data_IF_603399904724
#
_entry.id   IF_603399904724
#
_cell.length_a   1.000
_cell.length_b   1.000
_cell.length_c   1.000
_cell.angle_alpha   90.00
_cell.angle_beta   90.00
_cell.angle_gamma   90.00
#
_symmetry.space_group_name_H-M   'P 1'
#
loop_
_entity.id
_entity.type
_entity.pdbx_description
1 polymer ?
#
# COMPACT_ATOMS: atom_id res chain seq x y z
N UNK A 1 -19.00 2.77 8.65
CA UNK A 1 -18.59 1.95 8.04
C UNK A 1 -17.43 0.93 7.90
N UNK A 2 -16.27 1.94 7.72
CA UNK A 2 -14.85 1.43 7.48
C UNK A 2 -14.08 1.17 8.98
N UNK A 3 -14.59 1.25 10.06
CA UNK A 3 -14.14 1.44 11.42
C UNK A 3 -14.52 -0.48 11.79
N UNK A 4 -15.34 -1.05 11.37
CA UNK A 4 -16.02 -2.40 11.37
C UNK A 4 -15.04 -3.51 10.82
N UNK A 5 -14.56 -3.09 9.76
CA UNK A 5 -13.82 -3.62 9.13
C UNK A 5 -12.24 -3.89 9.46
N UNK A 6 -11.63 -3.01 10.10
CA UNK A 6 -10.36 -3.33 10.65
C UNK A 6 -10.20 -4.38 12.03
N UNK A 7 -11.31 -4.68 12.54
CA UNK A 7 -11.31 -6.11 13.63
C UNK A 7 -11.22 -7.22 12.83
N UNK A 8 -11.41 -7.19 11.67
CA UNK A 8 -11.52 -8.57 10.99
C UNK A 8 -9.98 -9.00 10.39
N UNK A 9 -9.13 -8.07 10.19
CA UNK A 9 -7.96 -8.20 9.35
C UNK A 9 -6.69 -9.11 10.08
N UNK A 10 -7.12 -8.63 10.50
CA UNK A 10 -5.80 -10.15 11.95
C UNK A 10 -5.74 -11.49 12.07
N UNK A 11 -7.17 -11.60 11.96
CA UNK A 11 -7.82 -12.89 11.90
C UNK A 11 -7.66 -13.60 10.30
N UNK A 12 -8.20 -12.61 9.75
CA UNK A 12 -8.11 -13.03 7.67
C UNK A 12 -6.91 -13.30 7.67
N UNK A 13 -5.66 -12.29 7.78
CA UNK A 13 -4.36 -12.37 7.35
C UNK A 13 -3.52 -13.74 8.05
N UNK A 14 -4.11 -14.21 9.29
CA UNK A 14 -3.70 -15.78 9.94
C UNK A 14 -4.18 -16.77 9.37
N UNK A 15 -5.30 -16.81 8.31
CA UNK A 15 -6.27 -17.77 8.02
C UNK A 15 -5.31 -18.07 6.27
N UNK A 16 -4.89 -16.76 5.98
CA UNK A 16 -4.73 -17.14 4.91
C UNK A 16 -3.22 -17.56 4.34
N UNK A 17 -2.25 -17.36 5.41
CA UNK A 17 -0.98 -17.82 5.57
C UNK A 17 -0.90 -19.93 6.08
N UNK A 18 -2.29 -20.06 6.26
CA UNK A 18 -2.19 -21.46 6.91
C UNK A 18 -2.64 -22.05 5.44
N UNK A 19 -3.31 -21.53 4.37
CA UNK A 19 -3.77 -21.97 3.17
C UNK A 19 -2.39 -22.00 2.03
N UNK A 20 -1.63 -21.12 2.32
CA UNK A 20 -0.41 -21.59 1.52
C UNK A 20 0.79 -22.81 2.11
N UNK A 21 0.32 -23.68 2.89
CA UNK A 21 1.00 -24.57 2.81
C UNK A 21 0.75 -25.52 2.37
N UNK A 22 1.36 -26.07 0.24
CA UNK A 22 0.99 -26.88 -0.03
C UNK A 22 1.29 -28.53 0.49
N UNK A 23 1.09 -29.20 1.36
CA UNK A 23 1.07 -30.89 1.19
C UNK A 23 1.34 -31.30 2.58
N UNK A 24 0.44 -31.74 3.81
CA UNK A 24 0.17 -31.73 4.96
C UNK A 24 -0.73 -32.89 5.59
N UNK A 25 -0.94 -34.17 5.23
CA UNK A 25 -2.42 -34.53 5.63
C UNK A 25 -2.98 -34.41 6.72
N UNK A 26 -2.47 -33.06 7.94
CA UNK A 26 -2.97 -33.02 8.78
C UNK A 26 -3.83 -31.66 8.96
N UNK A 27 -4.51 -31.82 7.60
CA UNK A 27 -5.03 -30.20 7.88
C UNK A 27 -6.65 -30.31 8.57
N UNK A 28 -6.87 -29.70 9.61
CA UNK A 28 -8.38 -29.91 10.43
C UNK A 28 -9.10 -29.31 9.27
N UNK A 29 -10.37 -29.52 9.76
CA UNK A 29 -11.59 -29.40 8.78
C UNK A 29 -11.93 -28.22 9.02
N UNK A 30 -11.87 -27.78 7.12
CA UNK A 30 -11.59 -25.94 6.79
C UNK A 30 -12.91 -25.79 6.92
N UNK A 31 -14.07 -26.91 7.03
CA UNK A 31 -15.35 -25.77 6.32
C UNK A 31 -16.37 -24.62 6.98
N UNK A 32 -15.92 -25.27 8.21
CA UNK A 32 -16.00 -23.83 9.18
C UNK A 32 -15.36 -22.10 8.41
N UNK A 33 -14.04 -22.32 7.93
CA UNK A 33 -13.33 -21.38 7.71
C UNK A 33 -13.21 -20.91 6.46
N UNK A 34 -14.00 -21.77 5.73
CA UNK A 34 -14.35 -21.71 4.18
C UNK A 34 -15.69 -20.90 4.13
N UNK A 35 -16.56 -20.99 4.78
CA UNK A 35 -17.60 -20.32 4.73
C UNK A 35 -17.66 -18.10 5.59
N UNK A 36 -16.28 -18.56 6.36
CA UNK A 36 -15.56 -17.07 6.55
C UNK A 36 -14.68 -16.30 5.86
N UNK A 37 -13.97 -17.30 4.78
CA UNK A 37 -13.12 -17.05 3.81
C UNK A 37 -13.95 -16.25 2.53
N UNK A 38 -15.11 -16.75 2.60
CA UNK A 38 -15.86 -16.50 0.91
C UNK A 38 -16.81 -15.16 1.73
N UNK A 39 -17.25 -14.72 2.71
CA UNK A 39 -17.53 -13.63 3.18
C UNK A 39 -16.67 -12.82 2.96
N UNK A 40 -15.32 -13.29 3.46
CA UNK A 40 -14.12 -12.05 3.14
C UNK A 40 -13.66 -11.74 2.08
N UNK A 41 -13.70 -12.65 1.60
CA UNK A 41 -13.84 -12.50 -0.33
C UNK A 41 -14.09 -11.74 -1.15
N UNK A 42 -15.68 -11.36 -0.34
CA UNK A 42 -16.67 -10.43 -1.18
C UNK A 42 -17.54 -11.50 -1.79
N UNK A 43 -17.68 -12.76 -1.50
CA UNK A 43 -18.30 -13.66 -2.04
C UNK A 43 -17.32 -14.58 -3.43
N UNK A 44 -16.31 -14.43 -3.56
CA UNK A 44 -15.59 -15.05 -4.52
C UNK A 44 -14.76 -16.40 -3.80
N UNK A 45 -15.07 -17.70 -3.80
CA UNK A 45 -14.12 -18.41 -3.37
C UNK A 45 -12.65 -18.39 -4.05
N UNK A 46 -11.69 -18.58 -2.88
CA UNK A 46 -9.86 -18.73 -3.68
C UNK A 46 -10.02 -19.79 -4.75
N UNK A 47 -10.74 -20.64 -5.04
CA UNK A 47 -10.48 -21.73 -6.34
C UNK A 47 -10.85 -21.03 -7.21
N UNK A 48 -11.41 -19.93 -6.96
CA UNK A 48 -12.04 -19.01 -8.80
C UNK A 48 -11.44 -17.92 -9.11
N UNK A 49 -10.14 -17.89 -8.30
CA UNK A 49 -9.13 -16.72 -9.02
C UNK A 49 -7.92 -17.54 -9.61
N UNK A 50 -7.58 -17.14 -10.74
CA UNK A 50 -6.93 -17.67 -11.76
C UNK A 50 -5.56 -16.69 -12.24
N UNK A 51 -4.98 -17.59 -12.95
CA UNK A 51 -4.31 -16.33 -13.48
C UNK A 51 -3.98 -17.05 -15.05
N UNK A 52 -4.75 -15.44 -15.60
CA UNK A 52 -4.91 -15.24 -17.13
C UNK A 52 -4.21 -15.93 -17.95
N UNK A 53 -4.25 -17.04 -19.18
CA UNK A 53 -3.60 -17.78 -19.96
C UNK A 53 -3.86 -16.86 -21.00
N UNK A 54 -3.32 -15.49 -21.25
CA UNK A 54 -3.19 -14.20 -21.95
C UNK A 54 -1.68 -14.00 -22.22
N UNK A 55 -1.46 -14.22 -23.42
CA UNK A 55 -0.25 -13.83 -23.89
C UNK A 55 -0.04 -12.14 -23.19
N UNK A 56 1.06 -12.00 -22.48
CA UNK A 56 1.80 -11.09 -22.16
C UNK A 56 1.76 -9.61 -22.72
N UNK A 57 2.21 -9.98 -24.05
CA UNK A 57 1.80 -8.45 -25.34
C UNK A 57 0.11 -8.11 -25.26
N UNK A 58 -0.23 -9.44 -25.47
CA UNK A 58 -1.81 -9.09 -25.49
C UNK A 58 -2.79 -8.39 -23.53
N UNK A 59 -2.07 -8.97 -23.14
CA UNK A 59 -2.58 -7.74 -21.70
C UNK A 59 -1.94 -7.01 -21.33
N UNK A 60 -0.67 -6.27 -22.32
CA UNK A 60 -0.14 -5.14 -21.94
C UNK A 60 -1.13 -3.94 -23.38
N UNK A 61 -0.98 -4.92 -23.85
CA UNK A 61 -2.44 -3.85 -25.12
C UNK A 61 -3.82 -3.70 -24.84
N UNK A 62 -4.34 -4.76 -24.00
CA UNK A 62 -5.35 -4.53 -23.37
C UNK A 62 -5.57 -3.45 -22.32
N UNK A 63 -4.43 -3.69 -21.23
CA UNK A 63 -4.22 -2.82 -20.49
C UNK A 63 -3.90 -1.05 -20.93
N UNK A 64 -2.98 -0.86 -21.88
CA UNK A 64 -2.92 -0.15 -22.42
C UNK A 64 -4.50 0.70 -23.13
N UNK A 65 -4.92 -0.08 -23.96
CA UNK A 65 -6.30 0.61 -24.35
C UNK A 65 -7.30 0.86 -23.25
N UNK A 66 -7.49 0.07 -22.11
CA UNK A 66 -8.59 0.03 -20.60
C UNK A 66 -8.12 2.22 -20.43
N UNK A 67 -6.80 1.79 -20.25
CA UNK A 67 -6.52 3.07 -19.85
C UNK A 67 -6.26 4.27 -20.54
N UNK A 68 -6.23 4.32 -22.08
CA UNK A 68 -6.30 4.92 -23.10
C UNK A 68 -8.19 5.48 -22.89
N UNK A 69 -9.11 4.83 -23.29
CA UNK A 69 -10.28 4.73 -23.38
C UNK A 69 -10.75 5.06 -21.86
N UNK A 70 -10.21 5.47 -20.83
CA UNK A 70 -10.79 5.72 -19.10
C UNK A 70 -10.83 7.01 -19.22
N UNK A 71 -11.76 7.92 -18.90
CA UNK A 71 -12.22 9.09 -18.20
C UNK A 71 -11.37 9.48 -16.95
N UNK A 72 -11.24 8.45 -16.00
CA UNK A 72 -10.64 8.39 -14.42
C UNK A 72 -9.92 7.20 -14.39
N UNK A 73 -8.73 7.54 -13.55
CA UNK A 73 -7.88 6.23 -13.23
C UNK A 73 -8.10 6.35 -11.58
N UNK A 74 -8.33 5.56 -10.86
CA UNK A 74 -8.31 4.84 -9.56
C UNK A 74 -7.08 4.52 -9.49
N UNK A 75 -6.07 4.70 -8.78
CA UNK A 75 -4.52 3.81 -8.45
C UNK A 75 -4.54 3.40 -6.89
N UNK A 76 -4.94 1.69 -7.00
CA UNK A 76 -4.67 1.31 -5.78
C UNK A 76 -3.26 0.33 -5.65
N UNK A 77 -2.27 1.69 -4.39
CA UNK A 77 -0.33 1.58 -4.48
C UNK A 77 -0.34 0.54 -3.01
N UNK A 78 -0.25 -0.51 -3.44
CA UNK A 78 0.60 -1.24 -1.72
C UNK A 78 2.23 -1.52 -2.17
N UNK A 79 2.70 -2.16 -1.25
CA UNK A 79 4.16 -2.51 -1.03
C UNK A 79 5.38 -2.89 -2.60
N UNK A 80 4.33 -3.56 -3.12
CA UNK A 80 5.01 -3.95 -4.57
C UNK A 80 5.38 -3.03 -5.69
N UNK A 81 4.43 -1.80 -5.34
CA UNK A 81 4.85 -0.78 -5.86
C UNK A 81 6.30 -0.12 -5.91
N UNK A 82 6.43 0.53 -4.54
CA UNK A 82 7.76 0.81 -4.15
C UNK A 82 9.00 -0.12 -4.40
N UNK A 83 8.70 -1.39 -3.86
CA UNK A 83 9.91 -2.70 -4.07
C UNK A 83 10.02 -2.79 -5.75
N UNK A 84 9.06 -2.36 -6.57
CA UNK A 84 9.32 -2.65 -7.94
C UNK A 84 9.80 -0.64 -8.76
N UNK A 85 9.87 -0.16 -7.38
CA UNK A 85 10.35 1.19 -8.08
C UNK A 85 12.16 1.39 -7.04
N UNK A 86 12.45 0.09 -6.90
CA UNK A 86 13.75 -0.23 -6.11
C UNK A 86 13.87 -0.17 -4.94
N UNK A 87 12.78 0.05 -3.90
CA UNK A 87 13.01 0.17 -2.64
C UNK A 87 13.04 -0.81 -1.96
N UNK A 88 14.41 -1.26 -1.24
CA UNK A 88 14.83 -2.54 -0.61
C UNK A 88 14.30 -2.50 1.00
N UNK A 89 13.63 -3.56 1.62
CA UNK A 89 13.44 -3.42 3.04
C UNK A 89 14.25 -4.46 3.94
N UNK A 90 14.84 -5.26 3.02
CA UNK A 90 15.24 -6.34 3.95
C UNK A 90 16.90 -6.85 3.38
N UNK A 91 17.52 -8.02 3.62
CA UNK A 91 18.43 -8.58 3.02
C UNK A 91 19.87 -7.88 3.13
N UNK A 92 20.52 -7.58 1.73
CA UNK A 92 21.67 -6.77 2.48
C UNK A 92 21.76 -5.58 2.46
N UNK A 93 20.16 -4.84 2.14
CA UNK A 93 19.82 -3.11 2.17
C UNK A 93 19.86 -3.11 4.02
N UNK A 94 19.06 -4.25 4.35
CA UNK A 94 18.53 -4.23 5.87
C UNK A 94 19.98 -4.30 6.82
N UNK A 95 21.06 -5.24 6.44
CA UNK A 95 22.56 -5.44 7.31
C UNK A 95 22.96 -4.52 6.99
N UNK A 96 23.02 -3.87 5.52
CA UNK A 96 23.87 -2.78 5.67
C UNK A 96 23.37 -1.38 6.47
N UNK A 97 22.59 -0.97 6.33
CA UNK A 97 21.82 -0.01 7.21
C UNK A 97 21.87 -0.27 8.26
N UNK A 98 20.51 -1.23 8.90
CA UNK A 98 20.27 -1.93 10.23
C UNK A 98 21.07 -3.02 10.85
N UNK A 99 22.22 -3.07 10.37
CA UNK A 99 22.90 -4.09 11.07
C UNK A 99 23.82 -3.93 12.66
N UNK A 100 23.37 -2.47 13.03
CA UNK A 100 24.13 -1.98 14.38
C UNK A 100 22.60 -2.77 15.28
N UNK A 101 21.49 -2.59 14.60
CA UNK A 101 20.42 -2.84 15.56
C UNK A 101 20.42 -4.56 15.27
N UNK A 102 20.26 -5.17 14.08
CA UNK A 102 20.71 -6.91 14.54
C UNK A 102 21.91 -7.40 15.75
N UNK A 103 23.01 -6.54 15.12
CA UNK A 103 24.25 -7.22 16.51
C UNK A 103 23.66 -6.97 17.81
N UNK A 104 22.87 -5.64 18.20
CA UNK A 104 22.60 -5.03 20.11
C UNK A 104 20.83 -6.33 19.57
N UNK A 105 20.11 -6.01 19.23
CA UNK A 105 18.65 -6.75 19.66
C UNK A 105 18.82 -8.38 19.17
N UNK A 106 19.84 -9.28 18.48
CA UNK A 106 19.90 -10.71 17.97
C UNK A 106 19.28 -11.05 16.40
N UNK A 107 19.50 -12.17 15.87
CA UNK A 107 18.50 -12.72 14.61
C UNK A 107 17.88 -12.82 15.31
N UNK A 108 16.22 -12.03 16.23
CA UNK A 108 15.20 -12.77 16.54
C UNK A 108 14.20 -12.12 14.91
N UNK A 109 13.25 -13.49 14.77
CA UNK A 109 12.49 -12.98 13.76
C UNK A 109 12.00 -11.48 13.31
N UNK A 110 12.00 -10.76 13.88
CA UNK A 110 11.60 -9.52 13.86
C UNK A 110 12.94 -8.50 13.04
N UNK A 111 14.20 -8.79 13.42
CA UNK A 111 15.32 -8.39 12.94
C UNK A 111 15.86 -8.42 11.42
N UNK A 112 15.08 -9.19 10.34
CA UNK A 112 15.35 -9.88 9.23
C UNK A 112 14.91 -8.70 8.12
N UNK A 113 13.89 -7.51 8.32
CA UNK A 113 13.55 -6.41 7.69
C UNK A 113 13.09 -5.29 8.16
N UNK A 114 12.90 -4.17 7.45
CA UNK A 114 12.29 -2.77 8.14
C UNK A 114 11.11 -2.99 8.81
N UNK A 115 10.16 -4.04 7.87
CA UNK A 115 8.62 -3.86 8.27
C UNK A 115 8.98 -4.35 9.57
N UNK A 116 9.01 -5.97 10.23
CA UNK A 116 9.41 -6.86 10.85
C UNK A 116 10.40 -6.30 12.20
N UNK A 117 11.35 -5.21 12.04
CA UNK A 117 12.07 -5.04 13.06
C UNK A 117 11.26 -3.36 13.61
N UNK A 118 10.16 -2.84 12.87
CA UNK A 118 9.40 -1.66 13.21
C UNK A 118 8.33 -2.38 14.56
N UNK A 119 8.02 -3.75 14.40
CA UNK A 119 7.29 -4.35 15.46
C UNK A 119 8.10 -5.07 16.55
N UNK A 120 9.07 -5.14 16.07
CA UNK A 120 10.36 -5.41 17.86
C UNK A 120 9.75 -5.02 18.73
N UNK A 121 10.03 -5.37 20.28
CA UNK A 121 9.63 -4.98 21.85
C UNK A 121 10.81 -4.49 21.75
N UNK A 122 10.74 -3.34 21.62
CA UNK A 122 12.26 -2.43 22.07
C UNK A 122 12.44 -1.86 23.58
N UNK A 123 13.59 -2.37 24.63
CA UNK A 123 13.51 -2.02 25.80
C UNK A 123 13.09 -0.83 26.26
N UNK A 124 13.76 0.33 25.71
CA UNK A 124 13.12 1.29 25.72
C UNK A 124 12.61 2.12 24.75
N UNK A 125 12.36 3.92 25.09
CA UNK A 125 11.64 4.73 24.15
C UNK A 125 12.98 5.24 23.63
N UNK A 126 14.09 5.95 23.62
CA UNK A 126 15.01 5.79 23.26
C UNK A 126 15.76 4.68 21.70
N UNK A 127 15.60 3.73 22.49
CA UNK A 127 16.14 2.21 21.29
C UNK A 127 14.42 2.70 20.33
N UNK A 128 13.74 2.76 20.64
CA UNK A 128 12.11 2.77 19.76
C UNK A 128 12.18 3.66 18.87
N UNK A 129 12.17 5.24 19.67
CA UNK A 129 12.90 6.20 18.66
C UNK A 129 14.33 6.29 17.73
N UNK A 130 14.79 5.93 17.95
CA UNK A 130 16.53 4.99 17.51
C UNK A 130 16.41 4.38 16.45
N UNK A 131 15.15 3.80 16.76
CA UNK A 131 15.12 2.77 15.09
C UNK A 131 14.12 3.51 13.84
N UNK A 132 13.03 4.12 14.84
CA UNK A 132 12.00 4.54 14.08
C UNK A 132 12.48 6.19 13.17
N UNK A 133 13.37 6.90 13.52
CA UNK A 133 14.04 7.30 13.45
C UNK A 133 14.36 7.60 11.83
N UNK A 134 15.45 6.33 12.46
CA UNK A 134 16.11 5.67 10.81
C UNK A 134 15.65 5.41 9.86
N UNK A 135 14.10 4.63 10.06
CA UNK A 135 13.51 4.33 9.30
C UNK A 135 12.45 5.09 8.72
N UNK A 136 11.82 6.01 9.07
CA UNK A 136 11.67 7.38 8.78
C UNK A 136 12.66 8.21 7.61
N UNK A 137 13.46 8.60 7.79
CA UNK A 137 14.76 9.23 7.64
C UNK A 137 15.04 8.17 6.17
N UNK A 138 15.31 7.11 6.04
CA UNK A 138 15.86 6.27 5.28
C UNK A 138 14.36 5.91 3.95
N UNK A 139 13.53 5.48 4.82
CA UNK A 139 12.03 4.90 3.81
C UNK A 139 11.50 6.10 3.34
N UNK A 140 11.46 7.10 3.55
CA UNK A 140 10.43 8.27 3.58
C UNK A 140 11.25 9.62 3.27
N UNK A 141 11.50 10.45 4.21
CA UNK A 141 12.13 12.01 4.16
C UNK A 141 13.24 11.50 3.19
N UNK A 142 14.79 11.29 3.62
CA UNK A 142 15.89 11.40 2.45
C UNK A 142 15.38 10.44 1.71
N UNK A 143 14.23 9.45 1.25
CA UNK A 143 14.17 8.56 -0.38
C UNK A 143 13.95 9.81 -1.09
N UNK A 144 14.26 9.58 -2.24
CA UNK A 144 14.67 10.58 -3.56
C UNK A 144 13.06 9.86 -4.25
N UNK A 145 12.61 10.87 -5.23
CA UNK A 145 11.44 10.65 -6.06
C UNK A 145 12.03 9.43 -6.74
N UNK A 146 11.07 8.62 -7.05
CA UNK A 146 11.52 7.25 -8.00
C UNK A 146 10.95 7.30 -9.18
N UNK A 147 12.15 7.54 -10.42
CA UNK A 147 11.51 7.70 -12.10
C UNK A 147 10.40 6.78 -11.92
N UNK A 148 10.02 5.90 -11.62
CA UNK A 148 8.79 4.72 -12.02
C UNK A 148 7.42 5.49 -11.45
N UNK A 149 7.52 6.43 -10.41
CA UNK A 149 6.38 6.82 -9.58
C UNK A 149 5.94 8.11 -10.60
N UNK A 150 6.91 8.81 -11.34
CA UNK A 150 7.20 9.76 -12.17
C UNK A 150 6.94 9.69 -13.56
N UNK A 151 7.19 8.43 -13.95
CA UNK A 151 7.06 7.93 -15.62
C UNK A 151 5.06 7.54 -15.38
N UNK A 152 4.31 7.13 -14.13
CA UNK A 152 3.36 6.62 -14.16
C UNK A 152 2.60 7.71 -14.43
N UNK A 153 2.60 8.94 -13.11
CA UNK A 153 1.93 10.09 -13.30
C UNK A 153 2.26 11.00 -14.77
N UNK A 154 3.23 11.32 -15.43
CA UNK A 154 3.69 11.64 -16.76
C UNK A 154 2.77 10.72 -17.76
N UNK A 155 2.62 9.94 -17.84
CA UNK A 155 1.83 8.63 -18.79
C UNK A 155 0.48 8.80 -18.37
N UNK A 156 -0.10 9.41 -17.39
CA UNK A 156 -1.42 9.17 -16.64
C UNK A 156 -1.98 10.93 -16.78
N UNK A 157 -1.18 11.64 -17.35
CA UNK A 157 -1.44 12.84 -17.48
C UNK A 157 -2.50 13.07 -18.67
N UNK A 158 -3.66 13.79 -18.30
CA UNK A 158 -4.73 14.27 -18.84
C UNK A 158 -5.51 13.33 -18.14
N UNK A 159 -5.43 12.60 -17.33
CA UNK A 159 -6.56 11.76 -16.47
C UNK A 159 -6.98 12.09 -15.52
N UNK A 160 -8.24 12.08 -15.08
CA UNK A 160 -8.59 12.36 -13.32
C UNK A 160 -8.11 11.60 -12.41
N UNK A 161 -7.32 11.39 -11.86
CA UNK A 161 -6.29 10.57 -10.47
C UNK A 161 -6.41 10.80 -9.21
N UNK A 162 -6.55 10.01 -8.91
CA UNK A 162 -6.98 9.45 -7.25
C UNK A 162 -6.24 8.37 -7.23
N UNK A 163 -5.51 8.72 -5.84
CA UNK A 163 -4.33 7.20 -5.48
C UNK A 163 -4.73 6.84 -3.98
N UNK A 164 -5.38 5.74 -3.90
CA UNK A 164 -5.51 4.87 -2.51
C UNK A 164 -3.98 3.75 -2.29
N UNK A 165 -3.52 4.48 -1.34
CA UNK A 165 -2.08 4.10 -0.74
C UNK A 165 -2.11 3.50 0.24
N UNK A 166 -1.47 2.07 0.81
CA UNK A 166 -1.09 1.05 1.54
C UNK A 166 0.04 1.72 1.97
N UNK A 167 1.12 2.38 1.32
CA UNK A 167 2.10 3.12 1.47
C UNK A 167 2.26 3.86 2.10
N UNK A 168 3.83 4.29 3.02
CA UNK A 168 3.98 5.06 3.96
C UNK A 168 5.28 5.99 3.91
N UNK A 169 5.75 5.98 2.00
CA UNK A 169 6.95 6.61 1.70
C UNK A 169 7.07 7.85 1.35
N UNK A 170 5.54 8.40 0.78
CA UNK A 170 5.25 9.54 0.29
C UNK A 170 5.44 9.97 -1.08
N UNK A 171 5.59 8.67 -1.86
CA UNK A 171 6.61 8.65 -3.17
C UNK A 171 5.49 9.29 -4.29
N UNK A 172 3.97 9.18 -3.99
CA UNK A 172 3.22 9.71 -4.72
C UNK A 172 3.25 11.47 -5.11
N UNK A 173 3.45 12.00 -4.02
CA UNK A 173 3.27 13.41 -3.53
C UNK A 173 4.44 13.86 -3.66
N UNK A 174 5.53 13.69 -3.55
CA UNK A 174 7.24 13.67 -3.83
C UNK A 174 7.30 14.07 -6.11
N UNK A 175 6.08 12.74 -5.91
CA UNK A 175 6.29 12.49 -8.05
C UNK A 175 5.98 13.42 -8.42
N UNK A 176 4.66 14.66 -7.54
CA UNK A 176 3.72 15.84 -8.26
C UNK A 176 2.65 15.17 -7.86
N UNK A 177 2.23 14.48 -7.01
CA UNK A 177 0.63 14.60 -7.59
C UNK A 177 -0.07 15.29 -6.32
N UNK A 178 -1.18 16.28 -6.40
CA UNK A 178 -1.70 16.89 -5.37
C UNK A 178 -2.24 16.34 -3.89
N UNK A 179 -2.08 16.82 -2.93
CA UNK A 179 -2.15 16.10 -1.22
C UNK A 179 -3.99 15.68 -1.64
N UNK A 180 -4.49 16.60 -2.44
CA UNK A 180 -6.00 16.46 -2.63
C UNK A 180 -6.41 15.11 -3.08
N UNK A 181 -5.27 14.51 -3.92
CA UNK A 181 -5.66 13.54 -4.88
C UNK A 181 -5.46 12.25 -4.04
N UNK A 182 -4.66 11.92 -2.88
CA UNK A 182 -4.39 10.92 -2.36
C UNK A 182 -4.87 10.27 -1.04
N UNK A 183 -5.33 9.18 -0.86
CA UNK A 183 -5.40 8.31 0.39
C UNK A 183 -4.38 7.70 1.18
N UNK A 184 -3.21 8.42 1.80
CA UNK A 184 -2.41 7.15 2.26
C UNK A 184 -3.13 6.92 3.93
N UNK A 185 -3.93 5.60 3.50
CA UNK A 185 -4.97 5.09 4.88
C UNK A 185 -4.24 4.71 5.72
N UNK A 186 -3.74 4.29 5.75
CA UNK A 186 -2.34 3.43 7.06
C UNK A 186 -1.42 4.18 7.38
N UNK A 187 -1.72 5.96 7.47
CA UNK A 187 -0.28 7.05 7.95
C UNK A 187 0.93 6.81 7.04
N UNK A 188 1.59 7.50 7.61
CA UNK A 188 3.11 7.49 6.83
C UNK A 188 4.47 7.93 7.54
N UNK A 189 5.53 7.64 7.35
CA UNK A 189 6.85 8.20 7.71
C UNK A 189 6.84 9.39 8.11
N UNK A 190 6.05 10.34 8.34
CA UNK A 190 6.47 12.09 8.18
C UNK A 190 5.42 12.18 9.76
N UNK A 191 4.35 11.70 10.36
CA UNK A 191 3.72 12.08 11.35
C UNK A 191 3.57 11.07 12.66
N UNK A 192 3.44 11.74 13.84
CA UNK A 192 3.57 11.07 14.87
C UNK A 192 2.33 11.22 15.83
N UNK A 193 1.71 10.38 16.40
CA UNK A 193 0.19 10.58 17.74
C UNK A 193 0.96 10.30 18.49
N UNK A 194 -0.17 10.25 19.73
CA UNK A 194 -0.42 10.12 20.97
C UNK A 194 -0.08 8.48 21.04
N UNK A 195 0.59 7.60 22.00
CA UNK A 195 0.44 6.18 22.08
C UNK A 195 -0.65 5.84 22.29
N UNK A 196 -1.76 6.63 22.90
CA UNK A 196 -2.37 6.24 23.74
C UNK A 196 -3.93 7.10 22.91
N UNK A 197 -3.91 7.62 21.89
CA UNK A 197 -4.69 7.91 21.44
C UNK A 197 -5.84 9.29 22.21
N UNK A 198 -4.96 9.99 22.61
CA UNK A 198 -6.09 10.66 23.98
C UNK A 198 -6.70 11.90 23.46
N UNK A 199 -6.17 12.25 21.99
CA UNK A 199 -6.66 13.28 21.81
C UNK A 199 -6.56 12.65 19.81
N UNK A 200 -7.28 13.49 19.01
CA UNK A 200 -7.27 13.18 17.16
C UNK A 200 -6.15 14.11 16.74
N UNK A 201 -4.91 14.50 17.22
CA UNK A 201 -4.42 15.16 16.26
C UNK A 201 -3.18 14.28 16.04
N UNK A 202 -2.41 14.37 14.83
CA UNK A 202 -1.14 13.88 14.79
C UNK A 202 -0.04 14.89 14.58
N UNK A 203 1.54 14.86 14.16
CA UNK A 203 2.52 16.08 14.66
C UNK A 203 3.24 15.46 13.60
N UNK A 204 3.86 16.55 12.42
CA UNK A 204 4.92 16.29 11.82
C UNK A 204 6.35 16.67 12.51
N UNK A 205 6.95 15.23 12.43
CA UNK A 205 7.82 14.99 12.55
C UNK A 205 9.34 15.36 11.51
N UNK A 206 9.22 15.24 10.75
CA UNK A 206 10.05 15.04 10.19
C UNK A 206 11.67 16.02 10.26
N UNK A 207 11.17 17.24 10.50
CA UNK A 207 12.56 17.85 11.83
C UNK A 207 13.38 16.62 12.54
N UNK A 208 12.30 16.63 13.61
CA UNK A 208 12.43 16.11 14.40
C UNK A 208 13.28 14.41 14.37
N UNK A 209 12.96 14.02 13.11
CA UNK A 209 13.64 12.59 12.53
C UNK A 209 14.63 12.88 12.50
N UNK A 210 15.14 13.66 11.64
CA UNK A 210 16.75 14.46 11.19
C UNK A 210 17.67 14.67 12.22
N UNK A 211 16.72 14.85 13.12
CA UNK A 211 17.70 15.40 14.15
C UNK A 211 18.03 13.77 15.07
N UNK A 212 17.22 13.81 15.52
CA UNK A 212 17.13 12.26 16.19
C UNK A 212 18.33 10.99 15.48
N UNK A 213 17.91 10.99 14.50
CA UNK A 213 18.90 10.24 13.46
C UNK A 213 20.23 10.48 13.66
N UNK A 214 20.43 11.81 13.30
CA UNK A 214 22.26 12.73 13.83
C UNK A 214 22.71 12.47 14.78
N UNK A 215 21.92 12.14 15.76
CA UNK A 215 21.91 12.39 17.12
C UNK A 215 22.31 11.07 17.92
N UNK A 216 21.30 9.66 17.21
CA UNK A 216 21.94 8.58 17.25
C UNK A 216 22.85 8.01 17.66
N UNK A 217 23.14 7.30 18.90
CA UNK A 217 24.19 6.72 18.98
C UNK A 217 24.06 5.32 19.88
N UNK A 218 25.02 4.28 18.92
CA UNK A 218 24.39 2.69 20.07
C UNK A 218 23.13 2.50 20.22
N UNK A 219 22.36 2.57 18.53
CA UNK A 219 20.63 2.67 18.06
C UNK A 219 19.92 3.32 19.01
N UNK A 220 20.30 3.94 19.87
CA UNK A 220 19.46 5.03 20.56
C UNK A 220 19.84 6.55 20.72
N UNK A 221 18.49 7.10 20.30
CA UNK A 221 18.67 8.80 20.56
C UNK A 221 18.99 9.33 22.35
N UNK A 222 19.23 10.25 22.44
CA UNK A 222 19.30 10.84 23.55
C UNK A 222 18.08 11.15 24.12
N UNK A 223 18.06 11.14 25.94
CA UNK A 223 16.60 10.63 26.52
C UNK A 223 15.47 12.00 26.37
N UNK A 224 16.43 13.17 26.41
CA UNK A 224 15.93 14.31 25.94
C UNK A 224 14.85 14.50 24.75
N UNK A 225 15.33 13.97 23.49
CA UNK A 225 14.97 13.99 22.26
C UNK A 225 13.89 12.70 22.32
N UNK A 226 13.04 12.17 23.98
CA UNK A 226 12.01 11.30 23.66
C UNK A 226 10.86 12.24 23.36
N UNK A 227 9.84 12.61 22.36
CA UNK A 227 8.84 12.73 22.59
C UNK A 227 7.57 12.76 23.55
N UNK A 228 7.09 13.70 23.87
CA UNK A 228 5.89 13.27 24.98
C UNK A 228 4.92 13.82 24.62
N UNK A 229 3.67 13.17 24.49
CA UNK A 229 2.55 13.94 23.93
C UNK A 229 2.09 15.14 24.67
N UNK A 230 1.74 16.50 24.00
CA UNK A 230 1.72 18.21 24.21
C UNK A 230 0.20 17.28 25.37
N UNK A 231 -0.79 17.02 25.25
CA UNK A 231 -1.89 17.15 25.48
C UNK A 231 -1.52 16.06 26.82
N UNK A 232 -1.37 15.18 27.05
CA UNK A 232 -1.59 14.23 28.26
C UNK A 232 -0.39 13.79 28.94
N UNK A 233 0.95 14.31 28.01
CA UNK A 233 2.67 14.21 28.96
C UNK A 233 2.61 12.60 28.79
N UNK A 234 2.09 11.77 28.16
CA UNK A 234 2.73 10.41 27.86
C UNK A 234 3.22 10.12 26.96
N UNK A 235 3.55 9.00 26.51
CA UNK A 235 4.64 8.78 25.53
C UNK A 235 3.90 8.76 23.76
N UNK A 236 4.67 8.93 23.03
CA UNK A 236 4.28 9.24 21.37
C UNK A 236 4.75 7.84 20.77
N UNK A 237 3.36 7.76 19.55
CA UNK A 237 3.95 6.88 18.12
C UNK A 237 3.72 6.92 17.20
N UNK A 238 4.62 6.00 15.93
CA UNK A 238 4.47 6.95 14.77
C UNK A 238 2.88 6.70 14.23
N UNK A 239 2.48 7.48 13.46
CA UNK A 239 0.74 7.48 13.08
C UNK A 239 1.16 6.31 12.26
N UNK A 240 1.36 5.20 12.08
CA UNK A 240 0.87 4.07 11.29
C UNK A 240 0.05 2.99 11.71
N UNK A 241 -1.06 2.64 10.83
CA UNK A 241 -1.96 1.64 11.06
C UNK A 241 -1.23 0.47 11.65
N UNK A 242 -0.73 0.23 12.86
CA UNK A 242 -0.79 -0.83 13.74
C UNK A 242 -1.27 -1.52 14.49
N UNK A 243 -2.24 -1.16 15.01
CA UNK A 243 -3.14 -1.34 16.03
C UNK A 243 -4.45 -0.41 16.18
N UNK A 244 -5.52 -0.92 17.02
CA UNK A 244 -6.32 -0.01 17.68
C UNK A 244 -6.41 1.69 18.20
N UNK A 245 -4.93 1.97 18.23
CA UNK A 245 -5.07 3.22 18.66
C UNK A 245 -4.50 4.44 17.71
N UNK A 246 -4.48 3.95 16.31
CA UNK A 246 -3.95 4.58 15.04
C UNK A 246 -5.00 5.91 14.80
N UNK A 247 -4.50 6.91 15.41
CA UNK A 247 -5.10 8.34 15.25
C UNK A 247 -5.48 8.70 13.75
N UNK A 248 -6.75 8.86 13.64
CA UNK A 248 -7.58 9.52 12.45
C UNK A 248 -7.98 10.90 12.35
N UNK A 249 -7.04 11.84 12.20
CA UNK A 249 -7.00 13.21 12.65
C UNK A 249 -7.70 14.08 11.25
N UNK A 250 -8.19 15.29 11.36
CA UNK A 250 -8.75 15.87 10.23
C UNK A 250 -8.35 15.86 8.81
N UNK A 251 -7.10 15.95 8.58
CA UNK A 251 -6.46 15.75 7.62
C UNK A 251 -6.49 14.25 7.15
N UNK A 252 -6.87 12.88 7.82
CA UNK A 252 -6.91 11.47 7.23
C UNK A 252 -8.51 11.76 6.89
N UNK A 253 -9.48 12.39 7.84
CA UNK A 253 -10.84 12.30 7.30
C UNK A 253 -10.97 13.24 6.18
N UNK A 254 -10.31 14.17 5.81
CA UNK A 254 -10.45 15.07 4.67
C UNK A 254 -9.87 14.27 3.43
N UNK A 255 -8.97 13.60 3.73
CA UNK A 255 -8.79 13.07 2.69
C UNK A 255 -9.40 11.62 2.53
N UNK A 256 -9.95 10.59 3.14
CA UNK A 256 -11.17 9.77 2.87
C UNK A 256 -12.70 10.25 2.37
N UNK A 257 -13.14 11.60 2.72
CA UNK A 257 -13.69 12.59 2.07
C UNK A 257 -13.64 12.91 0.14
N UNK A 258 -12.40 13.01 0.27
CA UNK A 258 -11.58 13.26 -1.60
C UNK A 258 -12.17 12.36 -2.20
N UNK A 259 -11.47 11.08 -1.55
CA UNK A 259 -11.80 9.34 -1.73
C UNK A 259 -13.05 9.02 -2.27
N UNK A 260 -14.26 9.33 -1.33
CA UNK A 260 -15.40 8.90 -1.66
C UNK A 260 -16.02 9.63 -2.80
N UNK A 261 -15.54 10.81 -2.28
CA UNK A 261 -16.46 11.37 -3.93
C UNK A 261 -15.68 11.82 -5.31
N UNK A 262 -14.57 11.32 -5.31
CA UNK A 262 -13.88 10.43 -6.33
C UNK A 262 -14.54 9.36 -7.09
N UNK A 263 -14.73 8.66 -5.91
CA UNK A 263 -15.31 7.16 -6.11
C UNK A 263 -16.40 7.60 -7.03
N UNK A 264 -17.37 8.20 -6.23
CA UNK A 264 -18.72 8.24 -6.52
C UNK A 264 -18.84 8.93 -7.66
N UNK A 265 -18.40 10.24 -8.15
CA UNK A 265 -17.85 10.89 -9.60
C UNK A 265 -17.59 9.65 -10.21
N UNK A 266 -16.82 8.84 -10.43
CA UNK A 266 -16.46 7.98 -11.67
C UNK A 266 -17.38 7.16 -11.65
N UNK A 267 -18.46 6.17 -10.91
CA UNK A 267 -18.62 5.12 -11.06
C UNK A 267 -20.16 5.39 -12.29
N UNK A 268 -20.42 6.45 -12.98
CA UNK A 268 -20.84 6.81 -14.15
C UNK A 268 -20.00 6.70 -15.08
N UNK A 269 -18.90 6.81 -15.17
CA UNK A 269 -17.71 7.08 -16.19
C UNK A 269 -16.73 6.20 -16.24
N UNK A 270 -16.02 5.90 -17.25
CA UNK A 270 -15.15 4.73 -17.84
C UNK A 270 -14.01 5.08 -16.89
N UNK A 271 -14.43 4.20 -15.94
CA UNK A 271 -13.03 3.91 -14.59
C UNK A 271 -12.04 2.95 -14.41
N UNK A 272 -10.88 3.31 -14.76
CA UNK A 272 -9.99 1.86 -14.31
C UNK A 272 -9.61 2.44 -13.21
N UNK A 273 -9.51 0.99 -12.29
CA UNK A 273 -8.98 0.54 -11.07
C UNK A 273 -7.65 -0.10 -11.25
N UNK A 274 -6.50 0.65 -11.33
CA UNK A 274 -5.41 0.21 -11.30
C UNK A 274 -4.49 -0.35 -10.19
N UNK A 275 -4.12 -1.37 -9.76
CA UNK A 275 -3.77 -2.11 -9.10
C UNK A 275 -2.47 -2.33 -9.14
N UNK A 276 -1.24 -1.85 -8.15
CA UNK A 276 -0.31 -1.45 -8.29
C UNK A 276 0.65 -2.54 -6.74
N UNK A 277 1.45 -3.84 -7.28
CA UNK A 277 1.88 -4.25 -6.31
C UNK A 277 1.13 -4.68 -5.09
N UNK A 278 -0.03 -5.04 -4.90
CA UNK A 278 -1.39 -5.39 -4.00
C UNK A 278 -1.50 -6.78 -3.64
N UNK A 279 -0.79 -7.22 -2.31
CA UNK A 279 -0.61 -8.66 -2.27
C UNK A 279 -2.12 -8.97 -1.34
N UNK A 280 -1.75 -10.54 -0.79
CA UNK A 280 -3.15 -10.61 0.07
C UNK A 280 -2.88 -10.95 1.50
N UNK A 281 -1.97 -9.55 2.14
CA UNK A 281 -1.36 -9.54 3.50
C UNK A 281 -2.62 -8.55 3.90
N UNK A 282 -2.99 -7.58 2.81
CA UNK A 282 -4.28 -6.24 3.69
C UNK A 282 -4.77 -6.52 1.97
N UNK A 283 -5.83 -7.21 1.94
CA UNK A 283 -6.12 -7.39 0.64
C UNK A 283 -7.70 -6.69 0.77
N UNK A 284 -8.36 -6.31 1.53
CA UNK A 284 -9.66 -5.90 2.26
C UNK A 284 -9.56 -4.33 2.01
N UNK A 285 -8.00 -3.74 1.80
CA UNK A 285 -7.99 -2.40 1.74
C UNK A 285 -8.49 -2.05 0.12
N UNK A 286 -7.06 -2.60 -0.66
CA UNK A 286 -7.79 -2.52 -2.21
C UNK A 286 -8.26 -3.34 -2.79
N UNK A 287 -7.59 -4.90 -2.87
CA UNK A 287 -7.50 -5.34 -3.94
C UNK A 287 -9.69 -6.07 -3.61
N UNK A 288 -9.46 -6.65 -2.68
CA UNK A 288 -11.49 -6.69 -2.53
C UNK A 288 -12.36 -5.97 -3.11
N UNK A 289 -12.29 -4.42 -2.44
CA UNK A 289 -13.15 -3.52 -2.80
C UNK A 289 -13.15 -3.16 -4.55
N UNK A 290 -11.70 -3.11 -5.03
CA UNK A 290 -11.31 -3.16 -6.65
C UNK A 290 -12.01 -4.37 -7.14
N UNK A 291 -12.19 -5.42 -6.89
CA UNK A 291 -12.70 -6.43 -7.18
C UNK A 291 -14.29 -6.07 -7.03
N UNK A 292 -14.68 -5.94 -5.70
CA UNK A 292 -16.57 -5.65 -5.93
C UNK A 292 -17.24 -5.00 -6.53
N UNK A 293 -15.83 -3.08 -6.96
CA UNK A 293 -16.55 -2.05 -7.75
C UNK A 293 -16.79 -2.84 -8.94
N UNK A 294 -15.55 -3.42 -9.62
CA UNK A 294 -15.17 -4.29 -10.97
C UNK A 294 -16.62 -4.76 -11.74
N UNK A 295 -17.30 -5.58 -10.22
CA UNK A 295 -18.20 -6.92 -10.56
C UNK A 295 -19.64 -6.09 -10.85
N UNK A 296 -19.54 -4.91 -9.54
CA UNK A 296 -21.06 -4.17 -9.52
C UNK A 296 -21.29 -3.29 -10.47
N UNK A 297 -20.59 -2.64 -11.82
CA UNK A 297 -20.33 -1.79 -12.44
C UNK A 297 -19.91 -2.29 -14.01
N UNK A 298 -20.60 -2.60 -15.16
CA UNK A 298 -19.86 -3.00 -16.36
C UNK A 298 -19.06 -2.00 -16.77
N UNK A 299 -18.66 -0.60 -16.32
CA UNK A 299 -17.79 0.83 -16.90
C UNK A 299 -16.60 0.49 -16.01
N UNK A 300 -16.80 -0.32 -15.66
CA UNK A 300 -15.03 -0.17 -14.23
C UNK A 300 -14.37 -1.50 -15.14
N UNK A 301 -13.05 -1.04 -15.34
CA UNK A 301 -12.14 -1.91 -15.41
C UNK A 301 -11.04 -1.83 -14.59
N UNK A 302 -10.74 -3.32 -14.16
CA UNK A 302 -9.49 -3.92 -13.30
C UNK A 302 -8.17 -3.55 -13.68
N UNK A 303 -7.55 -3.41 -13.95
CA UNK A 303 -5.87 -3.41 -14.34
C UNK A 303 -5.00 -4.00 -13.13
N UNK A 304 -4.80 -5.09 -12.89
CA UNK A 304 -3.57 -5.97 -11.34
C UNK A 304 -2.38 -5.91 -11.84
N UNK A 305 -1.64 -4.83 -11.26
CA UNK A 305 -0.06 -5.40 -11.93
C UNK A 305 0.92 -6.09 -10.95
N UNK A 306 1.39 -6.88 -10.51
CA UNK A 306 1.69 -7.66 -9.42
C UNK A 306 3.08 -9.07 -10.02
N UNK A 307 4.20 -9.16 -9.63
CA UNK A 307 4.79 -10.09 -9.85
C UNK A 307 4.75 -11.54 -9.66
N UNK A 308 3.91 -11.85 -8.68
CA UNK A 308 3.53 -13.18 -8.35
C UNK A 308 2.40 -13.31 -7.92
N UNK A 309 1.30 -12.31 -7.72
CA UNK A 309 -0.03 -12.27 -7.06
C UNK A 309 -1.27 -11.89 -7.86
N UNK A 310 -1.01 -11.38 -9.22
CA UNK A 310 -1.78 -10.65 -10.12
C UNK A 310 -2.89 -11.82 -10.76
N UNK A 311 -3.40 -13.17 -9.80
CA UNK A 311 -4.50 -13.39 -10.00
C UNK A 311 -5.94 -12.58 -9.93
N UNK A 312 -7.10 -12.70 -10.71
CA UNK A 312 -8.30 -12.11 -10.95
C UNK A 312 -9.51 -13.27 -10.69
N UNK A 313 -10.53 -12.51 -9.97
CA UNK A 313 -11.82 -13.50 -10.03
C UNK A 313 -11.92 -14.16 -11.48
N UNK A 314 -12.62 -15.38 -11.80
CA UNK A 314 -12.50 -15.60 -13.32
C UNK A 314 -14.06 -14.96 -13.51
N UNK A 315 -14.92 -14.78 -12.40
CA UNK A 315 -15.92 -14.24 -12.60
C UNK A 315 -16.33 -12.87 -13.12
N UNK A 316 -14.96 -12.19 -13.17
CA UNK A 316 -14.66 -10.50 -13.68
C UNK A 316 -14.54 -10.73 -15.34
N UNK A 317 -14.36 -11.96 -15.56
CA UNK A 317 -14.07 -11.76 -17.63
C UNK A 317 -13.43 -10.90 -17.95
N UNK A 318 -13.36 -10.18 -18.87
CA UNK A 318 -13.23 -9.35 -20.15
C UNK A 318 -12.70 -8.15 -19.51
N UNK A 319 -13.21 -7.98 -17.99
CA UNK A 319 -13.42 -6.67 -17.18
C UNK A 319 -11.89 -6.47 -16.17
N UNK A 320 -11.12 -7.62 -15.91
CA UNK A 320 -10.40 -7.41 -14.81
C UNK A 320 -8.84 -8.12 -16.08
N UNK A 321 -7.69 -7.50 -15.93
CA UNK A 321 -6.84 -7.80 -16.59
C UNK A 321 -5.80 -8.03 -15.01
N UNK A 322 -5.04 -9.25 -16.11
CA UNK A 322 -3.75 -9.51 -14.34
C UNK A 322 -2.53 -9.91 -14.83
N UNK A 323 -1.69 -9.05 -14.58
CA UNK A 323 -0.53 -9.03 -15.35
C UNK A 323 1.25 -9.33 -14.26
N UNK A 324 1.14 -10.51 -14.30
CA UNK A 324 2.14 -11.36 -13.45
C UNK A 324 3.27 -11.19 -14.49
N UNK A 325 4.47 -10.01 -13.72
CA UNK A 325 5.51 -9.97 -14.40
C UNK A 325 6.13 -8.71 -13.52
N UNK A 326 6.90 -8.36 -13.85
CA UNK A 326 8.05 -7.42 -13.81
C UNK A 326 7.36 -5.99 -13.59
N UNK A 327 6.84 -5.05 -12.54
CA UNK A 327 5.74 -3.83 -12.57
C UNK A 327 6.47 -2.87 -13.49
N UNK A 328 7.37 -2.78 -13.37
CA UNK A 328 8.18 -1.56 -13.96
C UNK A 328 8.46 -1.64 -15.30
N UNK A 329 8.88 -2.65 -15.71
CA UNK A 329 8.19 -3.24 -17.09
C UNK A 329 6.98 -3.18 -17.36
N UNK A 330 6.21 -3.48 -17.22
CA UNK A 330 4.84 -3.93 -17.33
C UNK A 330 4.20 -2.10 -17.19
N UNK A 331 4.48 -1.06 -16.56
CA UNK A 331 4.14 0.05 -16.35
C UNK A 331 4.58 0.38 -18.11
N UNK A 332 6.20 0.28 -17.90
CA UNK A 332 6.34 1.13 -19.64
C UNK A 332 5.97 1.01 -20.57
N UNK A 333 5.79 -1.00 -20.74
CA UNK A 333 5.39 -1.66 -21.73
C UNK A 333 4.01 -0.95 -22.22
N UNK A 334 2.77 -0.88 -21.18
CA UNK A 334 1.86 -0.30 -21.07
C UNK A 334 1.86 1.46 -21.81
N UNK A 335 2.58 2.16 -21.11
CA UNK A 335 2.92 3.72 -21.45
C UNK A 335 3.34 3.52 -22.53
N UNK A 336 4.12 3.12 -23.34
CA UNK A 336 4.60 3.20 -24.21
C UNK A 336 3.78 2.40 -25.71
N UNK A 337 2.82 1.66 -25.59
CA UNK A 337 1.89 1.23 -26.23
C UNK A 337 1.31 2.50 -27.10
N UNK A 338 1.36 2.43 -28.62
CA UNK A 338 0.45 3.23 -29.48
C UNK A 338 -0.53 2.94 -29.45
N UNK A 339 -1.80 3.55 -28.38
CA UNK A 339 -3.21 3.19 -29.11
C UNK A 339 -4.01 4.25 -30.10
N UNK A 340 -4.17 3.59 -31.24
CA UNK A 340 -4.99 4.17 -31.95
C UNK A 340 -6.41 4.98 -31.43
N UNK A 341 -6.79 5.91 -31.53
CA UNK A 341 -8.17 6.46 -31.08
C UNK A 341 -8.57 6.46 -31.78
N UNK A 342 -10.34 6.20 -31.96
CA UNK A 342 -10.77 6.15 -32.91
C UNK A 342 -11.78 6.80 -33.41
N UNK A 343 -11.25 7.89 -32.53
CA UNK A 343 -11.70 9.72 -33.77
C UNK A 343 -11.01 10.57 -33.63
N UNK A 344 -10.53 11.18 -34.41
CA UNK A 344 -9.71 12.35 -35.20
C UNK A 344 -10.33 13.33 -33.72
N UNK A 345 -9.03 14.24 -33.46
CA UNK A 345 -9.59 15.55 -32.76
C UNK A 345 -10.60 16.47 -33.87
N UNK A 346 -11.46 16.83 -33.33
CA UNK A 346 -12.05 17.61 -34.09
C UNK A 346 -11.62 19.30 -33.98
N UNK A 347 -10.44 20.04 -35.12
CA UNK A 347 -10.13 20.44 -34.55
C UNK A 347 -11.25 21.73 -34.98
N UNK A 348 -10.99 23.06 -33.75
CA UNK A 348 -12.03 23.95 -33.66
C UNK A 348 -11.05 25.11 -33.71
#
# INVERSE_FOLDING_TARGET
MAVQLCFQEEEATVHLRRFSCKGSADCPDLSHSAGLLESFLCGTPARDYVYQSVPYETQIQQAAQAIADADCVLIGAGAGMSAAAGAQYGGDFFEKNFGEFQRKYGNDPYMQDMYSAGFYPYPNEESYWGYWSKQAVLGGIKLDVTPLHRKLLDGLSGKDIFVLSTNADGQFVKAGLPQKNIFCIQGDYFHIQCAHACHDRTYDATAMFLQMDQARRDCKIPTYMVPRCPVCGGSMDMNLRKDGYFVQDSAWYEAERCFGDFVSRSLDRKLVLLELGVGFNTPTIIRFPFEKLTREHDNITLVRLNLDQAVIPESLGNRAIGINADMAESISDILNVSVSHPYPAQER
#
